data_IF_705711069547
#
_entry.id   IF_705711069547
#
_cell.length_a   1.000
_cell.length_b   1.000
_cell.length_c   1.000
_cell.angle_alpha   90.00
_cell.angle_beta   90.00
_cell.angle_gamma   90.00
#
_symmetry.space_group_name_H-M   'P 1'
#
loop_
_entity.id
_entity.type
_entity.pdbx_description
1 polymer ?
#
# COMPACT_ATOMS: atom_id res chain seq x y z
N UNK A 1 8.47 17.63 4.13
CA UNK A 1 7.08 17.84 3.45
C UNK A 1 5.78 18.73 3.99
N UNK A 2 5.15 18.96 3.15
CA UNK A 2 3.93 20.11 3.39
C UNK A 2 2.93 19.10 4.20
N UNK A 3 2.15 19.70 5.56
CA UNK A 3 0.89 18.76 6.09
C UNK A 3 0.08 17.67 5.22
N UNK A 4 -0.43 18.43 4.19
CA UNK A 4 -1.41 18.03 3.26
C UNK A 4 -0.41 16.75 2.53
N UNK A 5 0.58 16.67 2.34
CA UNK A 5 1.45 15.97 1.40
C UNK A 5 2.00 14.83 2.42
N UNK A 6 2.06 14.84 3.91
CA UNK A 6 2.16 14.11 4.58
C UNK A 6 0.99 13.02 4.91
N UNK A 7 -0.09 13.68 4.92
CA UNK A 7 -1.60 13.14 5.35
C UNK A 7 -2.02 12.30 3.83
N UNK A 8 -1.66 12.79 2.43
CA UNK A 8 -1.87 12.01 1.60
C UNK A 8 -0.66 10.84 1.28
N UNK A 9 0.33 10.95 1.64
CA UNK A 9 0.92 9.54 2.17
C UNK A 9 0.45 8.63 3.07
N UNK A 10 0.13 9.10 4.26
CA UNK A 10 -0.75 8.26 5.06
C UNK A 10 -1.99 7.73 4.31
N UNK A 11 -2.75 8.42 3.68
CA UNK A 11 -4.35 7.79 3.48
C UNK A 11 -3.72 6.90 2.18
N UNK A 12 -2.84 7.21 1.02
CA UNK A 12 -2.14 6.17 0.43
C UNK A 12 -2.34 4.82 0.84
N UNK A 13 -1.33 4.77 2.04
CA UNK A 13 -0.51 3.69 2.51
C UNK A 13 -1.89 3.25 3.12
N UNK A 14 -3.22 4.04 3.96
CA UNK A 14 -3.82 3.31 4.52
C UNK A 14 -5.03 2.80 3.67
N UNK A 15 -5.56 3.18 2.48
CA UNK A 15 -6.15 2.15 1.52
C UNK A 15 -5.78 1.23 0.50
N UNK A 16 -3.70 1.51 0.61
CA UNK A 16 -3.31 0.38 -0.08
C UNK A 16 -3.10 -0.69 0.96
N UNK A 17 -2.95 -0.85 2.23
CA UNK A 17 -3.16 -1.85 2.99
C UNK A 17 -4.56 -2.01 3.01
N UNK A 18 -5.34 -1.90 3.40
CA UNK A 18 -6.73 -2.14 3.57
C UNK A 18 -7.22 -2.91 2.05
N UNK A 19 -7.02 -2.53 0.84
CA UNK A 19 -7.08 -3.46 -0.27
C UNK A 19 -6.58 -4.79 -0.72
N UNK A 20 -5.14 -4.46 0.15
CA UNK A 20 -4.41 -5.90 0.07
C UNK A 20 -4.94 -6.70 1.18
N UNK A 21 -5.16 -6.48 2.25
CA UNK A 21 -6.03 -7.41 3.52
C UNK A 21 -7.36 -7.79 2.77
N UNK A 22 -7.61 -7.12 2.25
CA UNK A 22 -9.34 -7.53 1.62
C UNK A 22 -9.37 -8.84 0.47
N UNK A 23 -8.17 -8.38 -0.30
CA UNK A 23 -7.79 -9.85 -1.07
C UNK A 23 -7.29 -10.70 -0.70
N UNK A 24 -6.16 -10.31 0.39
CA UNK A 24 -5.68 -11.87 0.80
C UNK A 24 -7.08 -12.31 1.74
N UNK A 25 -7.84 -11.78 2.57
CA UNK A 25 -9.05 -12.12 3.03
C UNK A 25 -9.96 -12.75 2.26
N UNK A 26 -9.80 -12.32 0.86
CA UNK A 26 -10.72 -12.91 -0.28
C UNK A 26 -10.11 -14.38 -1.21
N UNK A 27 -8.82 -14.64 -1.38
CA UNK A 27 -8.21 -15.89 -1.29
C UNK A 27 -7.83 -16.78 -0.53
N UNK A 28 -8.49 -17.07 1.00
CA UNK A 28 -8.59 -17.68 1.71
C UNK A 28 -10.51 -18.65 2.00
N UNK A 29 -9.88 -19.47 1.27
CA UNK A 29 -11.33 -20.53 1.41
C UNK A 29 -11.07 -21.28 2.49
N UNK A 30 -11.85 -21.36 3.48
CA UNK A 30 -11.69 -21.70 5.16
C UNK A 30 -11.82 -20.55 6.13
N UNK A 31 -11.69 -21.57 7.11
CA UNK A 31 -12.61 -20.89 8.30
C UNK A 31 -11.20 -19.95 9.69
N UNK A 32 -10.71 -19.20 8.60
CA UNK A 32 -9.34 -18.76 9.19
C UNK A 32 -8.80 -17.54 8.41
N UNK A 33 -9.82 -16.86 7.61
CA UNK A 33 -9.18 -15.84 6.77
C UNK A 33 -8.94 -14.55 7.75
N UNK A 34 -9.67 -14.34 9.13
CA UNK A 34 -9.74 -13.34 9.91
C UNK A 34 -7.59 -13.61 10.42
N UNK A 35 -7.52 -14.82 10.75
CA UNK A 35 -6.19 -14.81 11.63
C UNK A 35 -5.26 -14.53 10.48
N UNK A 36 -5.08 -15.16 9.49
CA UNK A 36 -4.10 -14.66 8.25
C UNK A 36 -4.31 -13.07 8.18
N UNK A 37 -5.08 -12.58 7.95
CA UNK A 37 -5.33 -11.06 8.20
C UNK A 37 -4.66 -10.62 9.10
N UNK A 38 -5.15 -11.09 10.24
CA UNK A 38 -3.92 -10.45 11.57
C UNK A 38 -2.58 -11.14 11.90
N UNK A 39 -2.67 -12.22 11.47
CA UNK A 39 -0.95 -12.32 11.48
C UNK A 39 -0.12 -11.63 10.59
N UNK A 40 -0.80 -11.22 8.96
CA UNK A 40 -0.36 -10.43 8.15
C UNK A 40 -0.25 -9.01 8.73
N UNK A 41 -1.02 -8.55 9.58
CA UNK A 41 -1.15 -7.38 10.04
C UNK A 41 0.30 -7.31 10.86
N UNK A 42 0.43 -7.94 11.58
CA UNK A 42 1.35 -8.76 12.89
C UNK A 42 2.74 -8.50 12.40
N UNK A 43 2.96 -9.15 11.19
CA UNK A 43 4.26 -9.61 11.08
C UNK A 43 5.02 -8.33 9.79
N UNK A 44 3.77 -7.76 9.16
CA UNK A 44 3.92 -7.01 7.98
C UNK A 44 3.87 -5.36 7.89
N UNK A 45 2.42 -5.58 9.18
CA UNK A 45 1.90 -3.92 8.35
C UNK A 45 3.28 -2.62 8.47
N UNK A 46 4.02 -3.10 9.83
CA UNK A 46 4.97 -1.77 9.68
C UNK A 46 5.93 -1.62 8.64
N UNK A 47 6.68 -2.93 8.05
CA UNK A 47 7.34 -2.48 7.37
C UNK A 47 7.14 -2.35 5.72
N UNK A 48 5.60 -2.23 5.38
CA UNK A 48 4.62 -2.00 4.74
C UNK A 48 4.74 -0.65 4.18
N UNK A 49 4.61 -0.40 5.71
CA UNK A 49 4.58 1.19 5.94
C UNK A 49 5.56 2.16 5.37
N UNK A 50 6.59 1.83 6.06
CA UNK A 50 8.14 2.16 6.59
C UNK A 50 8.78 2.03 4.54
N UNK A 51 8.21 0.95 3.88
CA UNK A 51 8.97 0.46 2.54
C UNK A 51 8.13 1.61 1.69
N UNK A 52 7.07 2.22 1.72
CA UNK A 52 6.16 2.64 1.12
C UNK A 52 5.88 4.36 1.50
N UNK A 53 6.59 4.68 2.18
CA UNK A 53 6.51 5.73 2.95
C UNK A 53 7.90 6.74 2.60
N UNK A 54 8.71 6.06 2.35
CA UNK A 54 10.05 6.06 1.74
C UNK A 54 9.51 6.83 0.29
N UNK A 55 9.44 5.56 -0.82
CA UNK A 55 9.28 5.73 -2.13
C UNK A 55 7.55 7.11 -2.55
N UNK A 56 6.87 7.28 -1.77
CA UNK A 56 5.58 8.44 -1.87
C UNK A 56 6.33 9.56 -1.64
N UNK A 57 7.25 9.45 -0.45
CA UNK A 57 8.21 10.77 -0.79
C UNK A 57 8.44 11.87 -1.96
N UNK A 58 8.79 11.00 -2.68
CA UNK A 58 9.56 11.41 -4.05
C UNK A 58 8.34 12.21 -5.15
N UNK A 59 6.96 11.84 -4.96
CA UNK A 59 6.03 12.40 -5.68
C UNK A 59 5.41 13.38 -5.45
N UNK A 60 5.25 14.21 -6.37
CA UNK A 60 4.35 15.67 -5.81
C UNK A 60 3.23 15.85 -5.29
N UNK A 61 2.66 16.80 -4.88
CA UNK A 61 1.03 16.07 -4.15
C UNK A 61 -0.06 15.75 -5.57
N UNK A 62 0.39 15.99 -6.28
CA UNK A 62 -0.86 16.13 -7.42
C UNK A 62 -0.50 14.63 -8.21
N UNK A 63 0.15 13.74 -7.97
CA UNK A 63 0.89 12.88 -8.42
C UNK A 63 0.38 11.74 -7.43
N UNK A 64 0.12 12.11 -5.76
CA UNK A 64 -0.38 11.29 -4.81
C UNK A 64 -1.44 11.53 -5.16
N UNK A 65 -2.33 12.28 -5.20
CA UNK A 65 -4.00 12.57 -5.35
C UNK A 65 -4.31 11.62 -6.75
N UNK A 66 -3.65 11.56 -7.56
CA UNK A 66 -3.72 10.43 -8.96
C UNK A 66 -3.81 9.24 -8.01
N UNK A 67 -3.13 8.78 -7.67
CA UNK A 67 -2.39 7.21 -6.83
C UNK A 67 -3.76 7.36 -6.36
N UNK A 68 -3.84 7.69 -4.72
CA UNK A 68 -5.03 7.87 -3.96
C UNK A 68 -6.45 7.50 -4.91
N UNK A 69 -6.68 8.29 -5.88
CA UNK A 69 -7.63 8.13 -6.73
C UNK A 69 -7.84 6.58 -7.65
N UNK A 70 -6.53 6.26 -7.76
CA UNK A 70 -6.55 5.12 -8.39
C UNK A 70 -6.75 3.88 -7.50
N UNK A 71 -6.24 4.28 -5.90
CA UNK A 71 -6.38 3.07 -5.42
C UNK A 71 -7.89 3.07 -4.74
N UNK A 72 -8.56 4.54 -4.94
CA UNK A 72 -9.85 4.31 -4.18
C UNK A 72 -11.13 3.53 -5.16
N UNK A 73 -10.77 3.89 -6.63
CA UNK A 73 -11.33 3.08 -7.48
C UNK A 73 -10.88 1.76 -7.77
N UNK A 74 -10.40 1.03 -7.39
CA UNK A 74 -9.27 -0.45 -7.10
C UNK A 74 -9.40 -1.18 -6.53
N UNK A 75 -9.23 -2.58 -6.74
CA UNK A 75 -8.76 -3.53 -5.46
C UNK A 75 -7.40 -3.56 -5.50
N UNK A 76 -6.77 -2.49 -6.01
CA UNK A 76 -5.03 -3.12 -6.25
C UNK A 76 -4.56 -2.14 -5.00
N UNK A 77 -3.46 -2.50 -4.89
CA UNK A 77 -2.64 -2.11 -3.79
C UNK A 77 -1.18 -1.14 -4.33
N UNK A 78 -0.64 -0.70 -3.69
CA UNK A 78 0.79 0.20 -4.18
C UNK A 78 1.49 -0.65 -4.85
N UNK A 79 1.79 -1.67 -4.35
CA UNK A 79 2.73 -2.73 -5.05
C UNK A 79 2.22 -2.96 -6.52
N UNK A 80 1.02 -2.62 -7.18
CA UNK A 80 0.17 -2.65 -8.49
C UNK A 80 0.50 -1.47 -9.22
N UNK A 81 0.07 -0.27 -8.47
CA UNK A 81 0.46 0.86 -8.96
C UNK A 81 1.90 1.87 -9.37
N UNK A 82 2.43 1.19 -8.62
CA UNK A 82 3.59 1.89 -8.40
C UNK A 82 4.78 1.01 -9.66
N UNK A 83 4.21 0.14 -10.22
CA UNK A 83 4.63 -0.62 -11.77
C UNK A 83 4.65 0.32 -12.65
N UNK A 84 3.24 1.42 -12.75
CA UNK A 84 2.94 2.46 -13.61
C UNK A 84 4.20 3.47 -13.03
N UNK A 85 4.50 4.00 -12.15
CA UNK A 85 4.87 5.13 -11.54
C UNK A 85 6.60 4.84 -11.38
N UNK A 86 7.44 4.51 -12.16
CA UNK A 86 8.91 4.20 -12.45
C UNK A 86 9.86 5.26 -11.73
N UNK A 87 9.09 6.56 -11.17
CA UNK A 87 10.30 7.26 -10.48
C UNK A 87 11.63 6.83 -9.55
N UNK A 88 10.89 5.64 -9.07
CA UNK A 88 12.24 4.94 -8.05
C UNK A 88 11.61 3.65 -8.08
N UNK A 89 12.23 2.66 -9.29
CA UNK A 89 12.51 1.10 -9.13
C UNK A 89 13.78 0.96 -8.01
N UNK A 90 13.63 1.43 -6.77
CA UNK A 90 14.06 0.39 -5.72
C UNK A 90 13.12 -0.94 -5.65
N UNK A 91 13.75 -2.15 -5.81
CA UNK A 91 12.96 -3.15 -5.56
C UNK A 91 12.86 -3.27 -4.18
N UNK A 92 11.41 -3.54 -3.58
CA UNK A 92 11.17 -4.08 -2.15
C UNK A 92 12.00 -5.23 -2.45
N UNK A 93 12.75 -5.43 -1.57
CA UNK A 93 13.01 -7.13 -1.15
C UNK A 93 12.44 -7.93 -0.57
N UNK A 94 11.46 -8.28 -1.05
CA UNK A 94 10.25 -9.69 -0.30
C UNK A 94 11.22 -10.45 -0.47
N UNK A 95 11.74 -11.53 0.18
CA UNK A 95 12.22 -13.10 -0.29
C UNK A 95 10.88 -13.75 0.11
N UNK A 96 10.15 -14.66 -0.49
CA UNK A 96 9.40 -15.49 -0.01
C UNK A 96 9.58 -16.99 0.58
#
# INVERSE_FOLDING_TARGET
>A
MSRIKDDLVCEIIRISQTNLLGRKKAECNGRSADDIVMDWIRCNAASYREDFKECLGSYSAAELGEMLSELTQSEKDLSDILKNYPQHQTQPKISY
#
